data_IF_011643513358
#
_entry.id   IF_011643513358
#
_cell.length_a   1.000
_cell.length_b   1.000
_cell.length_c   1.000
_cell.angle_alpha   90.00
_cell.angle_beta   90.00
_cell.angle_gamma   90.00
#
_symmetry.space_group_name_H-M   'P 1'
#
loop_
_entity.id
_entity.type
_entity.pdbx_description
1 polymer ?
#
# COMPACT_ATOMS: atom_id res chain seq x y z
N UNK A 1 -13.28 -26.87 12.16
CA UNK A 1 -13.01 -25.75 11.81
C UNK A 1 -13.67 -24.94 10.23
N UNK A 2 -14.30 -24.64 10.22
CA UNK A 2 -15.13 -24.00 8.87
C UNK A 2 -13.73 -24.03 8.09
N UNK A 3 -13.37 -24.68 6.89
CA UNK A 3 -12.49 -24.66 5.97
C UNK A 3 -12.70 -23.10 5.26
N UNK A 4 -11.84 -22.45 5.86
CA UNK A 4 -11.77 -20.84 4.95
C UNK A 4 -11.46 -21.06 3.55
N UNK A 5 -12.37 -20.74 2.94
CA UNK A 5 -12.23 -20.84 1.20
C UNK A 5 -11.78 -19.52 0.88
N UNK A 6 -10.70 -20.60 0.37
CA UNK A 6 -9.39 -19.46 -0.54
C UNK A 6 -9.95 -18.27 -0.62
N UNK A 7 -9.53 -17.39 -1.02
CA UNK A 7 -10.20 -15.39 -1.44
C UNK A 7 -9.93 -15.53 -2.65
N UNK A 8 -10.87 -15.83 -3.74
CA UNK A 8 -10.15 -15.35 -5.08
C UNK A 8 -10.51 -14.18 -5.51
N UNK A 9 -9.36 -13.40 -5.33
CA UNK A 9 -8.78 -12.18 -5.96
C UNK A 9 -9.79 -11.65 -7.53
N UNK A 10 -9.71 -12.44 -7.93
CA UNK A 10 -9.92 -12.34 -9.65
C UNK A 10 -11.77 -12.17 -9.56
N UNK A 11 -12.36 -12.01 -8.28
CA UNK A 11 -13.99 -12.23 -8.27
C UNK A 11 -14.01 -11.55 -7.10
N UNK A 12 -13.45 -11.28 -5.83
CA UNK A 12 -13.76 -10.61 -4.84
C UNK A 12 -14.32 -9.41 -4.96
N UNK A 13 -15.40 -9.07 -4.55
CA UNK A 13 -15.38 -7.34 -4.10
C UNK A 13 -14.55 -6.63 -4.31
N UNK A 14 -13.50 -6.61 -3.20
CA UNK A 14 -12.59 -5.38 -2.53
C UNK A 14 -11.69 -5.32 -4.07
N UNK A 15 -11.53 -6.50 -4.59
CA UNK A 15 -10.62 -6.57 -5.50
C UNK A 15 -10.90 -6.65 -7.10
N UNK A 16 -12.21 -6.59 -7.34
CA UNK A 16 -12.67 -6.83 -8.83
C UNK A 16 -13.89 -5.95 -8.74
N UNK A 17 -13.60 -4.80 -9.08
CA UNK A 17 -14.69 -3.69 -8.95
C UNK A 17 -15.36 -3.40 -10.80
N UNK A 18 -16.64 -4.12 -10.80
CA UNK A 18 -17.26 -3.95 -11.95
C UNK A 18 -18.74 -3.05 -11.78
N UNK A 19 -18.79 -2.01 -10.89
CA UNK A 19 -19.35 -0.74 -11.27
C UNK A 19 -19.18 0.12 -12.03
N UNK A 20 -20.62 1.51 -12.47
CA UNK A 20 -19.84 2.14 -13.50
C UNK A 20 -19.10 3.19 -13.26
N UNK A 21 -18.16 3.03 -14.27
CA UNK A 21 -17.09 3.97 -14.19
C UNK A 21 -15.75 2.89 -13.82
N UNK A 22 -15.76 1.56 -13.31
CA UNK A 22 -14.84 1.46 -12.63
C UNK A 22 -15.30 1.19 -11.32
N UNK A 23 -16.25 2.04 -10.68
CA UNK A 23 -15.95 2.12 -9.16
C UNK A 23 -16.60 0.63 -8.50
N UNK A 24 -15.98 0.80 -6.75
CA UNK A 24 -16.04 -0.77 -6.36
C UNK A 24 -17.59 -0.34 -6.03
N UNK A 25 -18.55 -1.87 -6.11
CA UNK A 25 -20.01 -1.86 -5.08
C UNK A 25 -20.47 -2.10 -3.46
N UNK A 26 -19.85 -0.76 -2.98
CA UNK A 26 -19.80 -0.60 -1.59
C UNK A 26 -21.24 -1.96 -1.01
N UNK A 27 -22.23 -1.78 -1.79
CA UNK A 27 -23.30 -2.79 -1.00
C UNK A 27 -22.66 -4.39 -1.01
N UNK A 28 -21.48 -4.34 -1.61
CA UNK A 28 -21.16 -6.16 -1.58
C UNK A 28 -19.71 -6.30 -0.28
N UNK A 29 -19.75 -5.30 0.18
CA UNK A 29 -17.81 -5.15 0.97
C UNK A 29 -18.54 -5.16 2.47
N UNK A 30 -18.02 -6.02 3.34
CA UNK A 30 -18.13 -6.15 4.71
C UNK A 30 -17.03 -5.99 5.27
N UNK A 31 -17.00 -5.67 6.64
CA UNK A 31 -15.25 -5.88 7.47
C UNK A 31 -14.84 -6.22 7.47
N UNK A 32 -15.44 -7.91 7.52
CA UNK A 32 -14.98 -9.07 7.80
C UNK A 32 -13.94 -9.87 6.69
N UNK A 33 -14.38 -8.97 5.11
CA UNK A 33 -13.49 -9.12 4.06
C UNK A 33 -12.39 -9.11 3.91
N UNK A 34 -11.78 -7.97 4.85
CA UNK A 34 -10.69 -7.09 4.68
C UNK A 34 -9.65 -7.83 4.91
N UNK A 35 -9.37 -8.03 5.98
CA UNK A 35 -8.54 -9.25 6.73
C UNK A 35 -7.90 -10.88 5.62
N UNK A 36 -8.90 -11.45 5.43
CA UNK A 36 -8.46 -12.82 4.29
C UNK A 36 -8.38 -11.64 2.90
N UNK A 37 -8.53 -10.77 2.88
CA UNK A 37 -8.33 -10.11 1.57
C UNK A 37 -6.85 -9.52 1.00
N UNK A 38 -6.55 -8.60 2.51
CA UNK A 38 -5.28 -8.39 2.13
C UNK A 38 -4.47 -9.67 2.61
N UNK A 39 -4.48 -10.41 3.26
CA UNK A 39 -3.49 -11.87 3.43
C UNK A 39 -3.14 -12.30 2.28
N UNK A 40 -4.49 -12.30 1.00
CA UNK A 40 -4.07 -13.23 -0.19
C UNK A 40 -3.88 -11.92 -1.03
N UNK A 41 -3.65 -10.63 -1.49
CA UNK A 41 -3.53 -9.77 -1.63
C UNK A 41 -1.82 -9.22 -2.03
N UNK A 42 -1.60 -9.38 -0.63
CA UNK A 42 0.05 -8.96 -0.30
C UNK A 42 1.08 -10.71 -0.61
N UNK A 43 0.28 -11.79 -0.28
CA UNK A 43 0.72 -13.07 -0.95
C UNK A 43 0.92 -12.52 -2.73
N UNK A 44 -0.32 -12.47 -3.26
CA UNK A 44 -0.11 -12.30 -4.41
C UNK A 44 1.01 -11.30 -5.40
N UNK A 45 0.75 -10.25 -4.53
CA UNK A 45 2.07 -9.16 -4.87
C UNK A 45 3.46 -9.95 -4.78
N UNK A 46 3.82 -10.49 -3.43
CA UNK A 46 4.95 -10.96 -3.25
C UNK A 46 4.98 -12.15 -4.44
N UNK A 47 4.27 -12.74 -4.82
CA UNK A 47 4.55 -13.63 -5.55
C UNK A 47 5.04 -13.03 -7.26
N UNK A 48 4.53 -11.63 -7.65
CA UNK A 48 4.38 -10.98 -9.08
C UNK A 48 5.95 -10.42 -8.39
N UNK A 49 5.71 -9.89 -7.49
CA UNK A 49 7.62 -9.37 -7.39
C UNK A 49 8.74 -9.98 -7.61
N UNK A 50 8.39 -11.32 -7.03
CA UNK A 50 9.49 -12.84 -7.55
C UNK A 50 9.51 -13.09 -8.63
N UNK A 51 8.10 -12.93 -9.35
CA UNK A 51 8.67 -12.98 -11.06
C UNK A 51 9.26 -12.01 -11.62
N UNK A 52 8.97 -10.75 -11.48
CA UNK A 52 10.15 -9.61 -11.30
C UNK A 52 11.63 -10.07 -11.88
N UNK A 53 12.27 -9.93 -10.26
CA UNK A 53 12.87 -9.83 -9.62
C UNK A 53 13.75 -11.47 -10.08
N UNK A 54 13.28 -12.55 -9.97
CA UNK A 54 13.64 -13.54 -10.77
C UNK A 54 13.88 -13.83 -12.07
N UNK A 55 13.30 -12.88 -13.06
CA UNK A 55 13.07 -12.97 -14.55
C UNK A 55 14.71 -13.51 -14.93
N UNK A 56 15.26 -14.21 -15.76
CA UNK A 56 16.24 -14.35 -16.00
C UNK A 56 16.21 -13.77 -17.60
N UNK A 57 15.91 -13.35 -18.54
CA UNK A 57 16.02 -12.08 -19.44
C UNK A 57 16.35 -11.04 -18.81
N UNK A 58 17.50 -10.48 -19.34
CA UNK A 58 18.16 -8.90 -19.33
C UNK A 58 16.90 -8.34 -19.05
N UNK A 59 17.02 -7.36 -18.07
CA UNK A 59 16.01 -6.16 -17.88
C UNK A 59 15.34 -5.07 -19.29
N UNK A 60 14.25 -5.50 -19.39
CA UNK A 60 13.47 -4.21 -20.12
C UNK A 60 12.76 -3.67 -19.57
N UNK A 61 12.44 -2.07 -20.25
CA UNK A 61 11.16 -1.72 -19.61
C UNK A 61 9.88 -2.61 -19.74
N UNK A 62 9.53 -3.50 -19.97
CA UNK A 62 8.24 -4.43 -20.37
C UNK A 62 8.76 -5.22 -19.11
N UNK A 63 9.60 -5.90 -19.15
CA UNK A 63 9.48 -7.34 -17.75
C UNK A 63 10.18 -6.79 -16.57
N UNK A 64 10.35 -5.57 -16.52
CA UNK A 64 10.99 -4.79 -15.20
C UNK A 64 10.25 -3.83 -14.54
N UNK A 65 10.17 -2.29 -15.62
CA UNK A 65 9.60 -1.02 -14.85
C UNK A 65 8.07 -0.86 -15.08
N UNK A 66 7.55 -1.60 -16.49
CA UNK A 66 6.12 -1.65 -16.24
C UNK A 66 5.79 -3.13 -15.85
N UNK A 67 6.45 -3.88 -15.75
CA UNK A 67 5.98 -5.13 -14.68
C UNK A 67 5.82 -4.45 -13.24
N UNK A 68 6.84 -4.02 -12.88
CA UNK A 68 6.23 -4.01 -11.60
C UNK A 68 5.32 -2.13 -11.23
N UNK A 69 5.01 -1.62 -12.16
CA UNK A 69 4.29 -0.69 -12.49
C UNK A 69 2.81 -0.85 -12.21
N UNK A 70 2.44 -2.43 -12.98
CA UNK A 70 0.82 -3.36 -13.55
C UNK A 70 0.69 -4.07 -11.87
N UNK A 71 2.11 -4.54 -10.92
CA UNK A 71 2.09 -5.55 -9.84
C UNK A 71 1.21 -4.94 -8.78
N UNK A 72 0.68 -5.60 -8.01
CA UNK A 72 0.26 -5.32 -7.21
C UNK A 72 -1.58 -4.76 -7.36
N UNK A 73 -2.11 -5.07 -8.29
CA UNK A 73 -3.58 -4.37 -8.24
C UNK A 73 -4.64 -4.57 -7.18
N UNK A 74 -4.81 -6.17 -6.93
CA UNK A 74 -5.59 -6.50 -5.94
C UNK A 74 -4.99 -6.21 -4.83
N UNK A 75 -4.01 -5.64 -4.24
CA UNK A 75 -3.25 -4.91 -3.11
C UNK A 75 -3.94 -3.29 -3.38
N UNK A 76 -3.68 -2.84 -4.48
CA UNK A 76 -3.88 -1.22 -4.64
C UNK A 76 -5.69 -1.21 -4.29
N UNK A 77 -6.58 -2.11 -5.13
CA UNK A 77 -7.83 -1.93 -4.74
C UNK A 77 -8.42 -1.88 -3.81
N UNK A 78 -8.05 -3.13 -2.71
CA UNK A 78 -8.34 -3.29 -1.00
C UNK A 78 -7.54 -2.28 -0.72
N UNK A 79 -6.62 -1.95 -0.59
CA UNK A 79 -6.18 -0.41 -0.14
C UNK A 79 -7.21 0.59 -0.23
N UNK A 80 -7.01 0.83 -1.42
CA UNK A 80 -8.03 2.23 -2.01
C UNK A 80 -9.65 2.09 -1.15
N UNK A 81 -10.12 0.92 -0.61
CA UNK A 81 -11.04 0.74 0.11
C UNK A 81 -11.32 1.43 1.47
N UNK A 82 -10.04 0.01 1.69
CA UNK A 82 -9.77 0.22 3.40
C UNK A 82 -9.46 1.82 3.69
N UNK A 83 -8.35 2.61 2.73
CA UNK A 83 -8.20 3.65 3.55
C UNK A 83 -9.20 4.91 3.38
N UNK A 84 -9.81 4.81 2.24
CA UNK A 84 -11.25 5.51 2.04
C UNK A 84 -11.86 5.27 3.34
N UNK A 85 -12.34 4.58 3.85
CA UNK A 85 -13.12 3.71 4.55
C UNK A 85 -12.52 3.83 6.06
N UNK A 86 -11.45 3.97 6.64
CA UNK A 86 -10.62 4.32 7.77
C UNK A 86 -10.65 5.59 7.67
N UNK A 87 -10.92 6.56 6.75
CA UNK A 87 -10.37 8.19 7.27
C UNK A 87 -11.64 8.74 7.49
N UNK A 88 -12.73 7.96 6.42
CA UNK A 88 -13.91 8.59 6.10
C UNK A 88 -15.32 8.17 7.11
N UNK A 89 -15.10 6.93 7.45
CA UNK A 89 -16.16 6.50 7.94
C UNK A 89 -15.79 5.08 8.65
N UNK A 90 -14.76 5.29 9.56
CA UNK A 90 -14.53 4.25 10.34
C UNK A 90 -15.63 3.75 11.37
N UNK A 91 -14.65 2.85 12.14
CA UNK A 91 -15.38 2.18 13.28
C UNK A 91 -13.88 0.99 14.36
N UNK A 92 -14.69 0.41 15.47
CA UNK A 92 -14.09 -0.26 15.93
C UNK A 92 -12.90 -0.79 15.16
N UNK A 93 -14.23 -1.69 14.40
CA UNK A 93 -13.52 -3.02 13.63
C UNK A 93 -12.33 -2.42 12.37
N UNK A 94 -12.28 -1.45 12.04
CA UNK A 94 -11.51 -0.58 11.08
C UNK A 94 -10.17 -0.48 11.26
N UNK A 95 -10.56 0.54 12.47
CA UNK A 95 -9.44 0.57 13.68
C UNK A 95 -8.44 -0.23 14.40
N UNK A 96 -9.76 -1.31 14.44
CA UNK A 96 -8.05 -2.74 14.81
C UNK A 96 -7.81 -3.26 13.59
N UNK A 97 -8.49 -3.51 12.59
CA UNK A 97 -7.62 -3.57 11.38
C UNK A 97 -6.96 -2.84 10.43
N UNK A 98 -6.81 -1.83 10.96
CA UNK A 98 -5.93 -0.36 10.78
C UNK A 98 -4.39 -0.93 11.44
N UNK A 99 -4.49 -1.42 13.12
CA UNK A 99 -3.33 -1.46 13.60
C UNK A 99 -2.85 -2.91 13.07
N UNK A 100 -3.10 -3.53 12.86
CA UNK A 100 -2.81 -5.02 12.10
C UNK A 100 -2.12 -4.85 11.04
N UNK A 101 -3.27 -4.00 9.90
CA UNK A 101 -2.60 -4.10 8.39
C UNK A 101 -1.59 -2.99 8.56
N UNK A 102 -1.30 -2.07 9.05
CA UNK A 102 -0.35 -1.18 8.54
C UNK A 102 1.36 -1.15 8.76
N UNK A 103 1.42 -2.27 9.85
CA UNK A 103 3.01 -3.12 9.74
C UNK A 103 2.83 -3.47 8.73
N UNK A 104 2.00 -4.76 8.73
CA UNK A 104 2.36 -5.81 7.40
C UNK A 104 2.66 -5.20 6.14
N UNK A 105 2.01 -3.83 6.09
CA UNK A 105 2.10 -3.13 4.73
C UNK A 105 3.64 -2.53 4.46
N UNK A 106 3.69 -1.86 6.11
CA UNK A 106 4.84 -1.52 6.27
C UNK A 106 6.53 -2.48 6.11
N UNK A 107 6.24 -3.60 6.14
CA UNK A 107 6.88 -5.19 6.24
C UNK A 107 6.95 -5.22 4.33
N UNK A 108 5.95 -5.54 3.93
CA UNK A 108 5.96 -4.99 2.52
C UNK A 108 6.72 -4.61 1.20
N UNK A 109 6.41 -3.35 1.77
CA UNK A 109 6.64 -2.61 0.92
C UNK A 109 8.16 -2.41 1.12
N UNK A 110 9.04 -2.41 2.21
CA UNK A 110 10.19 -2.25 2.99
C UNK A 110 10.82 -3.45 2.48
N UNK A 111 10.05 -4.47 2.29
CA UNK A 111 11.44 -6.09 1.16
C UNK A 111 10.76 -5.88 0.08
N UNK A 112 10.06 -5.35 -0.48
CA UNK A 112 10.21 -5.16 -1.81
C UNK A 112 11.56 -3.92 -2.57
N UNK A 113 11.12 -3.06 -1.67
CA UNK A 113 12.04 -1.70 -1.86
C UNK A 113 13.57 -2.00 -1.79
N UNK A 114 13.97 -2.91 -0.68
CA UNK A 114 15.12 -3.47 -0.27
C UNK A 114 15.09 -4.88 -1.14
N UNK A 115 15.04 -5.46 -1.86
CA UNK A 115 14.59 -6.35 -2.63
C UNK A 115 16.16 -6.37 -3.77
N UNK A 116 17.69 -7.23 -3.42
CA UNK A 116 18.73 -7.06 -4.29
C UNK A 116 18.52 -7.11 -5.60
N UNK A 117 18.04 -8.37 -6.35
CA UNK A 117 17.55 -8.87 -7.45
C UNK A 117 16.94 -7.83 -8.12
N UNK A 118 15.74 -7.31 -7.69
CA UNK A 118 14.89 -6.33 -8.23
C UNK A 118 14.88 -4.83 -8.45
N UNK A 119 16.18 -4.47 -7.14
CA UNK A 119 17.28 -3.22 -7.61
C UNK A 119 18.20 -3.09 -8.77
N UNK A 120 18.74 -4.60 -8.61
CA UNK A 120 19.80 -4.98 -9.36
C UNK A 120 18.57 -4.73 -11.03
N UNK A 121 18.41 -5.20 -11.69
CA UNK A 121 17.34 -4.87 -12.72
C UNK A 121 16.92 -3.54 -13.23
N UNK A 122 16.20 -2.74 -11.55
CA UNK A 122 15.96 -1.25 -12.04
C UNK A 122 17.24 -0.16 -12.28
N UNK A 123 18.15 -0.71 -11.58
CA UNK A 123 19.63 -0.21 -11.37
C UNK A 123 20.51 -0.20 -12.87
N UNK A 124 20.45 -1.20 -13.17
CA UNK A 124 20.62 -1.88 -14.84
C UNK A 124 20.13 -1.01 -15.96
N UNK A 125 19.01 -0.87 -15.75
CA UNK A 125 17.98 -0.25 -16.83
C UNK A 125 18.42 1.59 -16.54
N UNK A 126 18.66 2.24 -15.23
CA UNK A 126 18.66 3.69 -15.34
C UNK A 126 19.91 3.94 -15.53
N UNK A 127 21.09 2.80 -15.65
CA UNK A 127 22.52 3.27 -15.53
C UNK A 127 22.79 3.63 -17.40
N UNK A 128 21.89 2.90 -17.98
CA UNK A 128 21.61 2.97 -19.88
C UNK A 128 21.10 3.50 -19.92
N UNK A 129 19.74 4.02 -19.64
CA UNK A 129 18.74 5.26 -19.66
C UNK A 129 18.77 5.74 -20.99
N UNK A 130 19.94 6.36 -20.99
CA UNK A 130 20.44 7.33 -21.93
C UNK A 130 20.73 6.74 -23.11
N UNK A 131 20.68 5.28 -23.62
CA UNK A 131 21.08 4.70 -24.66
C UNK A 131 19.56 3.94 -24.90
N UNK A 132 18.80 3.89 -24.12
CA UNK A 132 17.30 3.12 -24.45
C UNK A 132 15.99 3.84 -25.32
N UNK A 133 16.65 5.28 -25.69
CA UNK A 133 15.73 5.86 -26.72
C UNK A 133 14.22 5.87 -26.02
N UNK A 134 14.57 5.88 -24.70
CA UNK A 134 12.90 6.08 -24.13
C UNK A 134 12.10 7.51 -24.34
N UNK A 135 10.96 7.78 -24.36
CA UNK A 135 10.50 8.86 -24.19
C UNK A 135 10.37 9.39 -22.86
N UNK A 136 9.78 10.79 -23.21
CA UNK A 136 10.35 11.68 -21.87
C UNK A 136 9.33 11.10 -20.37
N UNK A 137 8.17 10.34 -20.44
CA UNK A 137 7.41 9.65 -19.75
C UNK A 137 8.05 8.50 -19.45
N UNK A 138 8.20 8.12 -19.69
CA UNK A 138 9.09 6.43 -19.48
C UNK A 138 10.36 7.02 -19.04
N UNK A 139 11.03 7.52 -19.38
CA UNK A 139 12.33 8.01 -18.66
C UNK A 139 12.26 8.71 -17.09
N UNK A 140 11.00 9.29 -17.02
CA UNK A 140 10.71 10.07 -16.27
C UNK A 140 10.03 9.13 -14.42
N UNK A 141 9.43 8.00 -15.31
CA UNK A 141 8.72 6.82 -14.57
C UNK A 141 10.07 6.47 -13.85
N UNK A 142 11.31 5.91 -15.24
CA UNK A 142 12.79 4.78 -14.60
C UNK A 142 13.70 5.52 -13.39
N UNK A 143 13.59 7.25 -13.75
CA UNK A 143 13.82 8.05 -12.68
C UNK A 143 13.32 8.26 -11.45
N UNK A 144 12.06 8.13 -11.50
CA UNK A 144 11.53 8.42 -10.15
C UNK A 144 12.10 6.90 -9.05
N UNK A 145 11.23 5.58 -9.99
CA UNK A 145 11.58 4.01 -9.27
C UNK A 145 12.58 4.46 -8.88
N UNK A 146 13.89 4.48 -9.36
CA UNK A 146 14.91 4.44 -8.91
C UNK A 146 15.61 5.44 -7.73
N UNK A 147 15.77 6.92 -8.05
CA UNK A 147 15.09 7.63 -6.82
C UNK A 147 14.74 7.16 -5.63
N UNK A 148 13.18 6.26 -5.70
CA UNK A 148 12.79 5.66 -4.66
C UNK A 148 12.89 4.95 -4.05
N UNK A 149 13.74 3.45 -4.69
CA UNK A 149 14.27 2.48 -4.29
C UNK A 149 15.66 2.69 -3.17
N UNK A 150 16.12 3.83 -4.03
CA UNK A 150 17.50 4.89 -3.52
C UNK A 150 17.08 5.30 -1.78
N UNK A 151 15.88 6.00 -2.27
CA UNK A 151 15.42 6.61 -0.50
C UNK A 151 15.10 5.68 0.19
N UNK A 152 14.41 4.35 0.11
CA UNK A 152 13.96 3.17 0.60
C UNK A 152 15.20 2.18 1.23
N UNK A 153 16.29 2.97 0.92
CA UNK A 153 17.27 1.65 1.52
C UNK A 153 17.90 0.65 0.68
N UNK A 154 17.59 0.74 -0.88
CA UNK A 154 17.77 -0.31 -1.69
C UNK A 154 19.62 -0.17 -1.70
N UNK A 155 20.69 0.82 -1.43
CA UNK A 155 21.63 0.66 -1.62
C UNK A 155 22.64 0.97 0.28
N UNK A 156 21.48 0.07 1.06
CA UNK A 156 22.09 -0.03 2.41
C UNK A 156 22.82 -1.16 2.30
N UNK A 157 23.74 -1.07 3.50
CA UNK A 157 23.94 -2.73 3.53
C UNK A 157 23.10 -3.41 4.51
N UNK A 158 23.45 -4.74 5.00
CA UNK A 158 22.62 -5.36 5.63
C UNK A 158 21.52 -4.81 6.93
N UNK A 159 22.83 -4.59 7.56
CA UNK A 159 22.55 -3.49 8.83
C UNK A 159 21.44 -2.81 8.83
N UNK A 160 21.70 -1.73 7.94
CA UNK A 160 21.00 -0.75 7.56
C UNK A 160 19.91 -0.88 6.86
N UNK A 161 19.47 -1.73 5.83
CA UNK A 161 18.40 -2.28 5.74
C UNK A 161 17.15 -2.78 6.82
N UNK A 162 17.70 -3.62 7.25
CA UNK A 162 17.21 -4.52 8.59
C UNK A 162 16.84 -2.85 10.22
N UNK A 163 17.77 -2.33 10.07
CA UNK A 163 17.44 -0.72 10.92
C UNK A 163 16.37 -0.40 10.16
N UNK A 164 16.58 0.00 8.86
CA UNK A 164 15.50 1.02 8.42
C UNK A 164 13.84 0.10 8.21
N UNK A 165 13.79 -0.90 8.22
CA UNK A 165 12.84 -1.71 7.88
C UNK A 165 12.15 -1.42 9.39
N UNK A 166 13.06 -1.36 10.56
CA UNK A 166 12.45 -1.49 11.80
C UNK A 166 11.74 0.19 12.06
N UNK A 167 12.46 0.59 11.67
CA UNK A 167 11.91 2.38 11.77
C UNK A 167 10.84 2.87 10.86
N UNK A 168 10.71 1.90 9.61
CA UNK A 168 9.67 2.09 8.75
C UNK A 168 8.14 1.63 9.74
N UNK A 169 8.58 -0.06 10.19
CA UNK A 169 7.33 -0.56 10.79
C UNK A 169 6.75 -0.13 12.06
N UNK A 170 7.45 0.75 13.13
CA UNK A 170 7.85 1.63 14.20
C UNK A 170 6.84 2.79 14.00
N UNK A 171 7.52 3.73 12.95
CA UNK A 171 6.55 4.48 12.13
C UNK A 171 4.80 4.05 11.77
N UNK A 172 5.17 3.80 11.42
CA UNK A 172 3.89 3.13 10.52
C UNK A 172 2.59 3.06 11.70
N UNK A 173 2.92 1.80 12.50
CA UNK A 173 2.39 1.52 13.85
C UNK A 173 2.13 3.32 14.83
N UNK A 174 3.24 4.25 14.93
CA UNK A 174 2.69 5.13 15.92
C UNK A 174 1.45 6.28 15.10
N UNK A 175 2.20 6.16 13.26
CA UNK A 175 1.06 6.90 13.03
C UNK A 175 -0.56 6.53 12.94
N UNK A 176 -0.71 5.08 12.85
CA UNK A 176 -2.06 4.61 13.19
C UNK A 176 -2.37 5.44 14.76
N UNK A 177 -1.46 4.76 15.99
CA UNK A 177 -2.16 5.12 16.90
C UNK A 177 -2.17 6.64 17.31
N UNK A 178 -1.89 7.68 16.55
CA UNK A 178 -1.76 8.91 16.56
C UNK A 178 -3.33 9.26 16.02
N UNK A 179 -3.27 9.15 14.30
CA UNK A 179 -4.48 9.24 14.21
C UNK A 179 -5.90 8.71 14.68
N UNK A 180 -5.57 7.60 15.76
CA UNK A 180 -6.90 7.28 16.39
C UNK A 180 -6.74 7.96 17.67
N UNK A 181 -5.55 8.50 18.38
CA UNK A 181 -5.72 9.05 19.79
C UNK A 181 -6.53 10.26 19.33
N UNK A 182 -6.58 10.80 18.15
CA UNK A 182 -6.87 12.37 18.02
C UNK A 182 -8.11 12.37 17.52
N UNK A 183 -8.96 10.84 17.03
CA UNK A 183 -10.15 10.83 16.35
C UNK A 183 -10.96 10.67 17.99
N UNK A 184 -10.32 10.08 19.12
CA UNK A 184 -11.04 9.75 20.12
C UNK A 184 -11.34 10.69 21.23
N UNK A 185 -10.09 11.43 21.07
CA UNK A 185 -9.86 13.08 21.91
C UNK A 185 -11.36 14.14 21.16
N UNK A 186 -11.39 13.88 19.50
CA UNK A 186 -12.54 14.61 19.28
C UNK A 186 -14.14 14.21 18.69
N UNK A 187 -14.01 12.97 19.49
CA UNK A 187 -15.52 11.86 18.84
C UNK A 187 -16.16 12.43 20.19
N UNK A 188 -15.88 12.58 21.10
CA UNK A 188 -16.80 12.53 22.15
C UNK A 188 -16.80 13.62 22.76
N UNK A 189 -16.16 14.79 22.53
CA UNK A 189 -16.06 16.18 23.22
C UNK A 189 -17.10 17.22 22.63
N UNK A 190 -17.87 17.78 23.33
CA UNK A 190 -19.00 18.29 23.49
C UNK A 190 -18.95 19.71 24.26
N UNK A 191 -19.12 20.79 23.60
CA UNK A 191 -19.03 22.03 24.64
C UNK A 191 -20.38 22.07 24.69
N UNK A 192 -21.16 21.88 25.79
CA UNK A 192 -22.35 22.74 26.31
C UNK A 192 -22.35 23.82 26.58
N UNK A 193 -23.73 24.45 26.20
CA UNK A 193 -23.64 26.19 26.14
C UNK A 193 -25.65 26.20 26.42
N UNK A 194 -25.61 27.04 27.34
CA UNK A 194 -27.18 27.76 27.35
C UNK A 194 -27.44 28.97 26.23
N UNK A 195 -28.52 29.62 26.41
CA UNK A 195 -28.53 30.23 25.55
C UNK A 195 -28.19 31.72 25.67
N UNK A 196 -27.77 32.19 26.67
CA UNK A 196 -26.93 32.99 26.93
C UNK A 196 -25.51 33.05 26.30
N UNK A 197 -24.57 31.82 26.19
CA UNK A 197 -23.81 31.89 25.71
C UNK A 197 -23.67 32.07 23.94
N UNK A 198 -24.62 31.75 23.54
CA UNK A 198 -25.17 31.84 22.30
C UNK A 198 -24.98 33.42 21.54
N UNK A 199 -24.78 34.03 21.99
CA UNK A 199 -24.61 36.04 21.85
C UNK A 199 -23.86 36.20 21.15
N UNK A 200 -24.46 36.12 19.54
CA UNK A 200 -23.52 36.86 18.37
C UNK A 200 -22.82 35.85 17.98
N UNK A 201 -23.17 34.56 17.58
CA UNK A 201 -23.38 33.53 16.55
C UNK A 201 -24.69 33.53 16.04
N UNK A 202 -24.78 33.73 14.75
CA UNK A 202 -25.72 33.70 13.84
C UNK A 202 -27.14 32.70 13.92
#
# INVERSE_FOLDING_TARGET
>A
MPSTKAVDLAAHPLTAWQGPLGLPDFTRIGDGDFSPTFDAALKAHEAEIEAIAGNKDAPSIENTLAALELGGEALDRVSSIFWCRAGAHTNETIQALERDISPKMSRHFSAISMNERLFARIDELYQRRDSLKLDAETLRVLEKTWKGFVRSGAKLDADGKKRLAEINEELSSLGTTFGQNVLADESDWALFLDEADLAGLP
#
